data_IF_293273239545
#
_entry.id   IF_293273239545
#
_cell.length_a   1.000
_cell.length_b   1.000
_cell.length_c   1.000
_cell.angle_alpha   90.00
_cell.angle_beta   90.00
_cell.angle_gamma   90.00
#
_symmetry.space_group_name_H-M   'P 1'
#
loop_
_entity.id
_entity.type
_entity.pdbx_description
1 polymer ?
#
# COMPACT_ATOMS: atom_id res chain seq x y z
N UNK A 1 56.63 -2.72 -63.14
CA UNK A 1 57.61 -4.37 -62.70
C UNK A 1 56.86 -4.39 -61.50
N UNK A 2 55.53 -5.42 -60.60
CA UNK A 2 55.93 -6.07 -59.92
C UNK A 2 55.92 -5.49 -58.55
N UNK A 3 54.95 -5.93 -57.84
CA UNK A 3 54.24 -6.88 -57.65
C UNK A 3 52.95 -6.90 -56.09
N UNK A 4 52.38 -8.08 -56.53
CA UNK A 4 50.91 -8.08 -55.65
C UNK A 4 51.47 -8.79 -54.80
N UNK A 5 50.68 -8.49 -52.89
CA UNK A 5 50.94 -9.54 -52.18
C UNK A 5 49.48 -8.96 -51.32
N UNK A 6 48.35 -10.06 -51.62
CA UNK A 6 48.00 -11.07 -50.05
C UNK A 6 47.42 -10.21 -49.47
N UNK A 7 46.54 -10.19 -49.34
CA UNK A 7 45.20 -10.48 -48.38
C UNK A 7 45.24 -11.26 -46.62
N UNK A 8 45.01 -10.64 -46.33
CA UNK A 8 44.64 -11.47 -44.60
C UNK A 8 43.57 -10.96 -44.50
N UNK A 9 42.15 -11.81 -44.39
CA UNK A 9 40.88 -11.68 -44.26
C UNK A 9 40.72 -12.39 -42.78
N UNK A 10 41.01 -11.19 -41.90
CA UNK A 10 40.68 -11.70 -40.77
C UNK A 10 39.46 -11.72 -40.04
N UNK A 11 38.63 -12.88 -40.29
CA UNK A 11 36.76 -13.07 -39.93
C UNK A 11 36.73 -12.62 -38.69
N UNK A 12 36.33 -11.70 -38.03
CA UNK A 12 35.94 -10.82 -36.62
C UNK A 12 34.59 -11.83 -36.05
N UNK A 13 34.52 -12.91 -35.56
CA UNK A 13 33.45 -13.40 -34.76
C UNK A 13 33.38 -12.80 -34.00
N UNK A 14 32.30 -11.90 -33.89
CA UNK A 14 31.63 -11.36 -33.02
C UNK A 14 30.51 -12.40 -31.76
N UNK A 15 31.35 -12.91 -31.19
CA UNK A 15 30.61 -13.25 -30.03
C UNK A 15 29.48 -12.61 -29.06
N UNK A 16 28.23 -12.91 -29.73
CA UNK A 16 26.69 -12.36 -29.01
C UNK A 16 27.01 -12.70 -27.14
N UNK A 17 27.90 -12.33 -26.58
CA UNK A 17 27.82 -12.40 -24.94
C UNK A 17 26.14 -12.03 -24.51
N UNK A 18 24.94 -12.93 -24.41
CA UNK A 18 24.45 -12.62 -23.80
C UNK A 18 24.38 -12.81 -21.98
N UNK A 19 24.91 -11.23 -21.74
CA UNK A 19 25.25 -11.05 -20.58
C UNK A 19 23.80 -11.11 -20.19
N UNK A 20 23.84 -11.57 -18.66
CA UNK A 20 22.61 -11.50 -17.82
C UNK A 20 22.90 -10.34 -17.27
N UNK A 21 21.97 -9.40 -17.52
CA UNK A 21 21.87 -8.43 -16.59
C UNK A 21 21.93 -8.55 -15.21
N UNK A 22 22.64 -7.93 -14.36
CA UNK A 22 22.90 -8.81 -12.66
C UNK A 22 22.07 -7.33 -12.33
N UNK A 23 21.06 -8.06 -11.63
CA UNK A 23 20.03 -7.00 -10.82
C UNK A 23 20.58 -5.75 -9.90
N UNK A 24 20.74 -4.79 -10.54
CA UNK A 24 21.31 -4.10 -9.28
C UNK A 24 20.80 -4.45 -7.53
N UNK A 25 21.35 -4.35 -6.58
CA UNK A 25 20.86 -4.24 -5.77
C UNK A 25 19.35 -3.45 -4.98
N UNK A 26 18.22 -3.11 -5.00
CA UNK A 26 17.06 -2.40 -4.36
C UNK A 26 18.15 -2.04 -3.33
N UNK A 27 18.10 -1.24 -3.02
CA UNK A 27 18.78 0.07 -1.97
C UNK A 27 16.93 0.17 -0.63
N UNK A 28 17.27 -0.38 0.21
CA UNK A 28 16.49 -0.47 1.48
C UNK A 28 15.79 1.00 1.79
N UNK A 29 14.95 1.52 1.19
CA UNK A 29 14.64 2.84 1.40
C UNK A 29 13.15 3.20 0.51
N UNK A 30 11.95 3.31 1.73
CA UNK A 30 11.10 4.15 1.46
C UNK A 30 10.09 3.85 0.75
N UNK A 31 8.68 3.19 0.98
CA UNK A 31 7.29 3.44 1.04
C UNK A 31 7.11 3.03 -0.36
N UNK A 32 6.66 1.77 -0.65
CA UNK A 32 5.42 1.74 -1.81
C UNK A 32 5.38 1.30 -3.06
N UNK A 33 7.04 1.12 -3.59
CA UNK A 33 7.12 0.92 -4.88
C UNK A 33 7.35 -0.18 -5.36
N UNK A 34 6.01 -1.02 -6.14
CA UNK A 34 6.61 -2.50 -6.36
C UNK A 34 5.89 -3.42 -6.54
N UNK A 35 4.88 -3.93 -5.48
CA UNK A 35 3.84 -4.55 -5.67
C UNK A 35 2.93 -4.15 -6.50
N UNK A 36 1.98 -4.83 -7.49
CA UNK A 36 0.85 -5.26 -7.81
C UNK A 36 -0.58 -4.51 -7.26
N UNK A 37 -1.13 -3.05 -7.40
CA UNK A 37 -2.35 -3.00 -6.58
C UNK A 37 -3.38 -3.68 -6.93
N UNK A 38 -4.15 -4.60 -6.28
CA UNK A 38 -5.07 -5.43 -5.87
C UNK A 38 -6.38 -4.71 -7.15
N UNK A 39 -6.80 -4.95 -7.95
CA UNK A 39 -7.89 -3.95 -9.32
C UNK A 39 -9.56 -4.51 -8.45
N UNK A 40 -9.05 -5.39 -7.32
CA UNK A 40 -11.06 -5.83 -6.50
C UNK A 40 -10.49 -5.20 -5.11
N UNK A 41 -9.67 -4.41 -5.17
CA UNK A 41 -9.19 -3.68 -3.67
C UNK A 41 -11.07 -2.56 -3.49
N UNK A 42 -11.75 -2.90 -3.17
CA UNK A 42 -13.03 -1.99 -2.97
C UNK A 42 -12.96 -1.61 -1.75
N UNK A 43 -14.12 -0.59 -1.67
CA UNK A 43 -14.44 -0.44 -0.43
C UNK A 43 -15.54 -1.31 0.50
N UNK A 44 -16.43 -2.02 -0.62
CA UNK A 44 -17.24 -2.92 -0.13
C UNK A 44 -16.63 -3.99 0.17
N UNK A 45 -15.17 -4.73 -0.35
CA UNK A 45 -14.00 -5.71 0.55
C UNK A 45 -13.75 -5.11 1.86
N UNK A 46 -13.21 -4.05 2.20
CA UNK A 46 -12.89 -3.45 3.28
C UNK A 46 -13.05 -3.37 4.41
N UNK A 47 -15.10 -3.07 3.79
CA UNK A 47 -16.31 -3.33 4.80
C UNK A 47 -16.10 -4.44 5.22
N UNK A 48 -16.52 -5.42 3.95
CA UNK A 48 -16.74 -7.41 4.93
C UNK A 48 -15.64 -7.65 5.44
N UNK A 49 -14.47 -7.24 4.66
CA UNK A 49 -13.17 -8.58 5.49
C UNK A 49 -12.47 -7.53 6.44
N UNK A 50 -12.71 -6.55 6.30
CA UNK A 50 -11.44 -5.42 7.61
C UNK A 50 -12.58 -4.76 8.66
N UNK A 51 -13.70 -3.59 8.34
CA UNK A 51 -13.72 -2.72 9.01
C UNK A 51 -15.06 -3.75 10.20
N UNK A 52 -15.99 -4.42 9.50
CA UNK A 52 -16.80 -4.98 9.73
C UNK A 52 -16.64 -5.92 10.97
N UNK A 53 -15.90 -7.02 10.72
CA UNK A 53 -15.28 -8.05 11.44
C UNK A 53 -14.27 -7.64 12.87
N UNK A 54 -13.56 -6.73 12.66
CA UNK A 54 -12.31 -6.19 13.59
C UNK A 54 -12.49 -4.64 13.78
N UNK A 55 -13.31 -3.57 13.36
CA UNK A 55 -12.93 -1.96 13.50
C UNK A 55 -14.12 -1.91 14.32
N UNK A 56 -15.57 -2.02 13.59
CA UNK A 56 -16.59 -1.70 13.18
C UNK A 56 -17.54 -2.47 14.58
N UNK A 57 -16.71 -3.36 15.26
CA UNK A 57 -17.34 -3.94 16.89
C UNK A 57 -18.26 -2.78 17.89
N UNK A 58 -18.72 -3.50 18.84
CA UNK A 58 -19.27 -2.60 19.57
C UNK A 58 -18.39 -1.67 20.83
N UNK A 59 -18.92 -0.75 21.24
CA UNK A 59 -17.52 -0.15 21.73
C UNK A 59 -16.53 0.48 21.17
N UNK A 60 -16.14 0.10 20.03
CA UNK A 60 -15.06 0.46 19.46
C UNK A 60 -15.08 1.71 18.14
N UNK A 61 -15.00 1.48 16.76
CA UNK A 61 -15.71 2.74 15.69
C UNK A 61 -17.61 2.42 15.16
N UNK A 62 -18.13 1.73 16.19
CA UNK A 62 -19.61 1.42 15.89
C UNK A 62 -20.73 2.98 16.32
N UNK A 63 -21.78 3.25 15.79
CA UNK A 63 -22.17 4.30 16.83
C UNK A 63 -22.63 4.67 18.06
N UNK A 64 -22.22 3.83 18.34
CA UNK A 64 -22.70 4.29 20.60
C UNK A 64 -21.15 4.40 20.92
N UNK A 65 -20.08 3.44 20.16
CA UNK A 65 -18.50 3.57 21.24
C UNK A 65 -17.79 4.83 20.26
N UNK A 66 -17.92 5.05 19.06
CA UNK A 66 -17.75 6.27 18.17
C UNK A 66 -15.56 6.82 18.54
N UNK A 67 -15.04 5.85 18.75
CA UNK A 67 -13.70 6.09 18.82
C UNK A 67 -13.12 7.01 18.14
N UNK A 68 -12.33 8.05 18.88
CA UNK A 68 -12.01 9.20 17.80
C UNK A 68 -13.22 9.76 17.32
N UNK A 69 -14.15 9.91 17.48
CA UNK A 69 -15.59 10.78 16.33
C UNK A 69 -15.73 9.68 15.14
N UNK A 70 -15.33 8.48 14.81
CA UNK A 70 -15.15 7.59 13.57
C UNK A 70 -15.89 6.60 13.79
N UNK A 71 -16.70 6.02 12.76
CA UNK A 71 -17.81 5.25 12.47
C UNK A 71 -17.59 4.69 11.50
N UNK A 72 -17.08 3.07 11.88
CA UNK A 72 -16.34 2.43 10.25
C UNK A 72 -17.78 0.63 10.24
N UNK A 73 -18.81 1.04 10.58
CA UNK A 73 -19.97 0.70 10.36
C UNK A 73 -20.73 0.49 8.58
N UNK A 74 -20.95 -0.37 8.14
CA UNK A 74 -21.50 -0.38 6.70
C UNK A 74 -22.32 0.98 6.46
N UNK A 75 -21.99 1.62 5.22
CA UNK A 75 -23.04 2.69 5.20
C UNK A 75 -22.18 4.21 5.41
N UNK A 76 -21.72 4.04 6.41
CA UNK A 76 -21.00 4.96 7.41
C UNK A 76 -19.28 5.43 7.11
N UNK A 77 -18.23 4.27 6.54
CA UNK A 77 -16.80 4.03 6.93
C UNK A 77 -16.17 5.21 5.84
N UNK A 78 -16.80 5.48 4.48
CA UNK A 78 -16.78 6.20 4.03
C UNK A 78 -16.47 7.76 4.31
N UNK A 79 -17.82 7.94 4.80
CA UNK A 79 -17.78 9.91 5.07
C UNK A 79 -17.48 10.02 6.34
N UNK A 80 -16.93 8.94 7.46
CA UNK A 80 -16.04 8.80 8.39
C UNK A 80 -14.37 8.89 8.08
N UNK A 81 -14.08 8.47 6.70
CA UNK A 81 -12.78 8.31 6.88
C UNK A 81 -12.08 9.06 5.15
N UNK A 82 -12.38 8.96 4.46
CA UNK A 82 -12.04 9.83 3.28
C UNK A 82 -11.90 10.93 3.45
N UNK A 83 -10.44 12.21 3.04
CA UNK A 83 -10.52 12.67 3.64
C UNK A 83 -10.70 13.96 4.81
N UNK A 84 -11.24 13.11 5.52
CA UNK A 84 -11.51 13.64 7.16
C UNK A 84 -10.27 13.44 7.65
N UNK A 85 -10.08 14.76 8.73
CA UNK A 85 -8.75 15.20 9.43
C UNK A 85 -8.88 14.12 10.41
N UNK A 86 -7.39 13.23 11.33
CA UNK A 86 -7.82 12.95 12.48
C UNK A 86 -7.68 13.73 13.03
N UNK A 87 -8.65 12.87 14.35
CA UNK A 87 -8.22 13.06 15.75
C UNK A 87 -6.97 13.22 16.40
N UNK A 88 -6.69 11.87 16.66
CA UNK A 88 -5.13 12.28 16.97
C UNK A 88 -3.62 12.81 16.15
N UNK A 89 -4.04 13.25 15.30
CA UNK A 89 -3.31 13.89 14.31
C UNK A 89 -3.55 14.43 13.16
N UNK A 90 -3.98 15.51 13.16
CA UNK A 90 -4.81 16.73 12.71
C UNK A 90 -4.37 17.03 11.67
N UNK A 91 -2.75 16.83 11.71
CA UNK A 91 -2.07 17.38 10.38
C UNK A 91 -2.04 16.11 8.91
N UNK A 92 -2.83 15.06 9.60
CA UNK A 92 -3.10 13.56 8.83
C UNK A 92 -4.11 14.04 8.53
N UNK A 93 -4.60 12.95 7.28
CA UNK A 93 -6.28 12.74 7.13
C UNK A 93 -6.24 10.84 7.51
N UNK A 94 -7.54 11.16 7.79
CA UNK A 94 -7.91 9.35 8.41
C UNK A 94 -7.20 8.74 7.13
N UNK A 95 -7.88 8.30 5.66
CA UNK A 95 -7.99 8.48 4.44
C UNK A 95 -7.21 9.24 3.78
N UNK A 96 -6.16 9.62 3.17
CA UNK A 96 -5.61 10.42 1.57
C UNK A 96 -5.54 9.25 0.67
N UNK A 97 -6.65 10.02 -0.15
CA UNK A 97 -6.32 8.58 -1.82
C UNK A 97 -5.33 8.96 -1.95
N UNK A 98 -4.81 7.72 -2.80
CA UNK A 98 -4.10 7.43 -3.40
C UNK A 98 -2.45 7.55 -2.88
N UNK A 99 -2.44 7.88 -1.21
CA UNK A 99 -1.89 7.35 -0.24
C UNK A 99 -1.63 7.17 1.24
N UNK A 100 -1.11 5.89 0.79
CA UNK A 100 -1.17 5.15 2.11
C UNK A 100 -0.40 5.39 3.19
N UNK A 101 0.86 5.97 2.58
CA UNK A 101 1.90 6.50 3.64
C UNK A 101 1.44 7.65 4.58
N UNK A 102 0.41 8.59 3.97
CA UNK A 102 -0.08 9.44 4.67
C UNK A 102 -1.65 9.73 5.29
N UNK A 103 -1.85 8.42 5.09
CA UNK A 103 -3.41 7.70 5.51
C UNK A 103 -3.22 7.55 6.76
N UNK A 104 -3.40 8.07 8.22
CA UNK A 104 -3.50 7.78 9.29
C UNK A 104 -4.22 6.63 9.68
N UNK A 105 -5.36 5.94 9.11
CA UNK A 105 -5.68 4.62 9.08
C UNK A 105 -5.05 3.37 8.71
N UNK A 106 -4.32 3.72 8.08
CA UNK A 106 -3.43 2.78 7.51
C UNK A 106 -1.97 2.78 8.73
N UNK A 107 -1.80 4.21 8.93
CA UNK A 107 -0.71 4.17 10.03
C UNK A 107 -1.16 3.23 11.40
N UNK A 108 -2.26 3.30 11.55
CA UNK A 108 -2.98 2.44 13.39
C UNK A 108 -2.97 1.19 13.06
N UNK A 109 -3.50 0.68 11.64
CA UNK A 109 -3.00 -0.96 11.18
C UNK A 109 -2.11 -1.57 11.43
N UNK A 110 -1.03 -0.71 10.69
CA UNK A 110 0.52 -1.08 10.57
C UNK A 110 1.74 -0.96 11.91
N UNK A 111 0.72 0.17 13.01
CA UNK A 111 1.86 0.36 13.68
C UNK A 111 2.99 1.35 13.41
N UNK A 112 2.80 2.34 12.58
CA UNK A 112 4.03 3.02 11.91
C UNK A 112 3.90 4.37 12.19
N UNK A 113 4.70 4.74 13.22
CA UNK A 113 4.41 6.65 13.30
C UNK A 113 3.04 7.40 14.09
N UNK A 114 2.66 6.36 14.60
CA UNK A 114 1.15 6.53 15.09
C UNK A 114 1.85 7.05 17.08
N UNK A 115 0.40 7.80 17.35
CA UNK A 115 -0.06 8.15 18.74
C UNK A 115 -1.15 7.32 18.97
N UNK A 116 -0.53 6.69 20.24
CA UNK A 116 -1.29 6.15 21.31
C UNK A 116 -1.15 4.31 20.78
N UNK A 117 -1.99 3.08 20.88
CA UNK A 117 -2.25 1.80 20.65
C UNK A 117 -2.54 1.48 18.72
N UNK A 118 -1.67 0.70 18.31
CA UNK A 118 -1.89 -0.23 17.06
C UNK A 118 -3.27 -0.60 17.17
N UNK A 119 -3.83 -0.31 16.39
CA UNK A 119 -5.09 -1.26 15.61
C UNK A 119 -5.41 -2.44 15.34
N UNK A 120 -6.29 -3.15 15.52
CA UNK A 120 -7.19 -3.70 17.07
C UNK A 120 -6.49 -2.82 17.77
N UNK A 121 -7.00 -2.09 18.67
CA UNK A 121 -6.37 -2.26 20.64
C UNK A 121 -6.43 -3.88 20.94
N UNK A 122 -5.26 -4.06 21.92
CA UNK A 122 -5.10 -5.42 22.37
C UNK A 122 -4.64 -6.41 21.37
N UNK A 123 -5.20 -6.14 20.09
CA UNK A 123 -4.96 -7.28 18.89
C UNK A 123 -6.56 -8.30 19.15
N UNK A 124 -6.45 -9.22 18.41
CA UNK A 124 -5.64 -9.82 17.36
C UNK A 124 -5.37 -8.67 16.23
N UNK A 125 -3.97 -8.57 15.99
CA UNK A 125 -3.98 -7.41 14.76
C UNK A 125 -4.28 -8.21 13.16
N UNK A 126 -4.32 -6.94 12.18
CA UNK A 126 -4.81 -7.39 11.02
C UNK A 126 -3.71 -8.13 10.22
N UNK A 127 -4.20 -9.48 9.73
CA UNK A 127 -3.30 -10.10 8.61
C UNK A 127 -2.48 -9.41 7.64
N UNK A 128 -1.29 -9.49 7.05
CA UNK A 128 -0.71 -8.99 6.02
C UNK A 128 -1.80 -8.92 4.85
N UNK A 129 -2.52 -9.92 4.33
CA UNK A 129 -3.40 -9.26 3.47
C UNK A 129 -4.48 -8.45 3.97
N UNK A 130 -5.18 -8.40 4.37
CA UNK A 130 -5.92 -7.26 5.44
C UNK A 130 -5.46 -6.00 5.31
N UNK A 131 -3.93 -6.13 5.61
CA UNK A 131 -3.23 -4.71 5.72
C UNK A 131 -3.36 -4.49 4.36
N UNK A 132 -3.05 -5.31 3.04
CA UNK A 132 -2.87 -5.36 1.75
C UNK A 132 -3.92 -4.53 1.24
N UNK A 133 -5.28 -5.59 1.58
CA UNK A 133 -6.33 -4.90 1.00
C UNK A 133 -6.86 -3.43 1.27
N UNK A 134 -6.43 -2.75 2.38
CA UNK A 134 -6.49 -1.55 3.14
C UNK A 134 -5.60 -0.87 2.19
N UNK A 135 -4.68 -1.21 2.21
CA UNK A 135 -3.70 -0.55 1.29
C UNK A 135 -4.11 -0.33 0.08
N UNK A 136 -4.37 -1.20 -1.32
CA UNK A 136 -4.51 -1.31 -2.19
C UNK A 136 -6.09 -0.41 -2.73
N UNK A 137 -6.89 -0.60 -1.70
CA UNK A 137 -8.15 0.58 -2.03
C UNK A 137 -7.79 1.60 -1.43
N UNK A 138 -6.80 1.96 -1.00
CA UNK A 138 -6.14 3.67 -0.85
C UNK A 138 -5.27 3.96 -1.93
N UNK A 139 -4.52 3.09 -2.36
CA UNK A 139 -3.58 3.54 -3.96
C UNK A 139 -4.48 3.11 -5.45
N UNK A 140 -5.48 2.60 -4.76
CA UNK A 140 -6.75 3.09 -6.24
C UNK A 140 -7.68 4.65 -5.91
N UNK A 141 -7.31 5.42 -4.82
CA UNK A 141 -8.17 6.53 -4.73
C UNK A 141 -8.97 6.37 -3.46
N UNK A 142 -9.35 5.23 -2.72
CA UNK A 142 -10.05 4.75 -1.81
C UNK A 142 -11.46 5.65 -2.31
N UNK A 143 -11.74 4.81 -3.66
CA UNK A 143 -13.58 4.93 -4.22
C UNK A 143 -14.22 4.68 -3.04
N UNK A 144 -15.84 4.95 -3.27
CA UNK A 144 -16.54 4.66 -2.93
C UNK A 144 -17.53 3.45 -3.53
N UNK A 145 -17.01 2.18 -3.93
CA UNK A 145 -17.27 1.21 -4.68
C UNK A 145 -17.73 0.26 -3.66
#
# INVERSE_FOLDING_TARGET
MRRISKHSLVLLLLLIGCGKLKELPTAPGGGGGGEPIDPTATLTRVQNEVFTPTCGALGCHDPLGRQENMILTTGRSYANTVGVASNQMPSLKRVTPLDPANSYLYRKITGAGITGDRMPQGGPYLTDGQIKLVRDWIRRGAPND
#
